data_IF_724927158098
#
_entry.id   IF_724927158098
#
_cell.length_a   1.000
_cell.length_b   1.000
_cell.length_c   1.000
_cell.angle_alpha   90.00
_cell.angle_beta   90.00
_cell.angle_gamma   90.00
#
_symmetry.space_group_name_H-M   'P 1'
#
loop_
_entity.id
_entity.type
_entity.pdbx_description
1 polymer ?
#
# COMPACT_ATOMS: atom_id res chain seq x y z
N UNK A 1 -24.78 -9.97 15.68
CA UNK A 1 -25.74 -8.88 15.91
C UNK A 1 -24.05 -7.51 16.11
N UNK A 2 -23.55 -7.15 15.44
CA UNK A 2 -22.58 -6.00 15.40
C UNK A 2 -22.22 -5.82 14.01
N UNK A 3 -22.96 -4.43 13.61
CA UNK A 3 -22.71 -3.78 12.41
C UNK A 3 -21.31 -2.76 12.57
N UNK A 4 -20.01 -3.09 12.56
CA UNK A 4 -19.65 -2.19 12.37
C UNK A 4 -19.58 -1.44 11.22
N UNK A 5 -20.23 -0.21 11.10
CA UNK A 5 -20.08 0.15 9.76
C UNK A 5 -19.02 0.62 9.93
N UNK A 6 -18.16 0.43 8.15
CA UNK A 6 -16.87 0.78 8.05
C UNK A 6 -16.76 2.01 7.66
N UNK A 7 -16.45 2.89 8.50
CA UNK A 7 -16.73 4.67 8.10
C UNK A 7 -15.45 5.06 7.50
N UNK A 8 -16.11 5.08 5.97
CA UNK A 8 -15.49 5.51 5.06
C UNK A 8 -15.30 6.79 5.54
N UNK A 9 -14.28 7.69 5.72
CA UNK A 9 -14.18 8.82 5.86
C UNK A 9 -12.97 9.57 4.49
N UNK A 10 -13.78 10.60 3.34
CA UNK A 10 -13.63 10.91 2.31
C UNK A 10 -13.16 12.83 3.01
N UNK A 11 -11.83 12.67 2.84
CA UNK A 11 -11.66 13.90 3.09
C UNK A 11 -11.13 14.38 1.80
N UNK A 12 -11.35 15.96 1.09
CA UNK A 12 -10.58 16.44 0.42
C UNK A 12 -9.19 16.83 1.16
N UNK A 13 -7.79 17.03 0.43
CA UNK A 13 -7.13 17.51 1.01
C UNK A 13 -6.61 18.50 0.09
N UNK A 14 -5.63 19.79 0.47
CA UNK A 14 -5.47 20.84 0.16
C UNK A 14 -5.09 20.95 -1.07
N UNK A 15 -4.54 19.35 -1.53
CA UNK A 15 -3.77 19.80 -3.56
C UNK A 15 -5.05 19.06 -4.43
N UNK A 16 -6.51 19.20 -4.28
CA UNK A 16 -7.55 19.21 -4.66
C UNK A 16 -7.78 17.15 -5.01
N UNK A 17 -6.72 16.69 -4.23
CA UNK A 17 -7.00 14.81 -4.13
C UNK A 17 -7.90 14.45 -3.11
N UNK A 18 -8.95 13.36 -3.33
CA UNK A 18 -9.64 12.98 -2.46
C UNK A 18 -9.11 11.73 -1.57
N UNK A 19 -8.89 11.89 -0.23
CA UNK A 19 -8.33 10.85 0.58
C UNK A 19 -9.18 10.30 0.98
N UNK A 20 -8.87 8.56 1.24
CA UNK A 20 -10.03 7.78 1.48
C UNK A 20 -9.23 6.73 2.50
N UNK A 21 -10.04 6.49 3.48
CA UNK A 21 -9.30 5.38 4.91
C UNK A 21 -9.67 4.59 5.06
N UNK A 22 -8.91 3.92 5.37
CA UNK A 22 -9.40 2.24 6.02
C UNK A 22 -8.96 1.90 7.36
N UNK A 23 -8.81 1.10 7.62
CA UNK A 23 -8.68 0.59 9.21
C UNK A 23 -8.48 -0.84 8.70
N UNK A 24 -7.53 -1.45 9.07
CA UNK A 24 -7.08 -2.70 8.80
C UNK A 24 -6.26 -3.09 9.76
N UNK A 25 -6.54 -3.90 10.99
CA UNK A 25 -5.60 -4.94 11.44
C UNK A 25 -5.10 -3.51 12.95
N UNK A 26 -5.59 -2.59 13.35
CA UNK A 26 -5.10 -1.68 13.54
C UNK A 26 -4.24 -0.32 12.73
N UNK A 27 -4.00 -0.47 12.01
CA UNK A 27 -3.47 0.46 11.06
C UNK A 27 -4.26 0.82 10.40
N UNK A 28 -4.07 2.08 10.32
CA UNK A 28 -4.86 3.30 9.10
C UNK A 28 -3.91 3.43 8.14
N UNK A 29 -4.60 2.84 6.98
CA UNK A 29 -4.06 3.27 5.52
C UNK A 29 -4.70 4.65 5.13
N UNK A 30 -4.18 5.29 4.35
CA UNK A 30 -5.10 6.34 3.72
C UNK A 30 -4.38 6.42 2.28
N UNK A 31 -5.16 6.53 1.73
CA UNK A 31 -4.72 6.61 -0.20
C UNK A 31 -5.16 7.97 -0.48
N UNK A 32 -4.76 8.44 -1.62
CA UNK A 32 -5.12 9.59 -2.40
C UNK A 32 -5.30 9.12 -3.45
N UNK A 33 -6.49 9.35 -3.74
CA UNK A 33 -7.38 9.60 -5.36
C UNK A 33 -7.28 10.90 -6.11
N UNK A 34 -7.45 10.62 -7.51
CA UNK A 34 -7.75 11.78 -8.39
C UNK A 34 -9.46 12.55 -7.57
N UNK A 35 -9.47 13.55 -7.43
CA UNK A 35 -11.48 14.35 -8.04
C UNK A 35 -11.62 14.06 -9.31
N UNK A 36 -12.35 13.48 -9.85
CA UNK A 36 -13.02 13.40 -11.52
C UNK A 36 -13.75 14.49 -11.24
N UNK A 37 -14.35 14.60 -10.06
CA UNK A 37 -15.46 15.60 -10.23
C UNK A 37 -15.32 17.36 -10.32
N UNK A 38 -14.17 17.35 -9.91
CA UNK A 38 -13.27 18.85 -10.59
C UNK A 38 -13.25 19.18 -11.78
N UNK A 39 -14.62 20.01 -12.67
CA UNK A 39 -14.32 20.20 -13.97
C UNK A 39 -13.21 21.23 -14.05
N UNK A 40 -12.03 21.83 -13.55
CA UNK A 40 -11.07 22.37 -14.04
C UNK A 40 -9.38 21.26 -13.81
N UNK A 41 -9.89 20.05 -13.84
CA UNK A 41 -8.66 19.35 -13.69
C UNK A 41 -8.04 19.06 -15.09
N UNK A 42 -6.75 19.34 -15.14
CA UNK A 42 -5.54 19.06 -16.11
C UNK A 42 -5.05 17.62 -15.94
N UNK A 43 -5.04 16.35 -16.29
CA UNK A 43 -3.96 15.87 -16.23
C UNK A 43 -2.60 15.91 -16.65
N UNK A 44 -1.54 16.00 -15.49
CA UNK A 44 -0.60 16.35 -15.37
C UNK A 44 0.45 15.66 -16.09
N UNK A 45 -0.12 14.23 -16.39
CA UNK A 45 0.65 13.83 -17.12
C UNK A 45 -0.25 13.02 -18.51
N UNK A 46 -0.93 14.43 -19.15
CA UNK A 46 -1.30 14.30 -20.63
C UNK A 46 -0.38 14.12 -21.44
N UNK A 47 0.95 14.38 -20.97
CA UNK A 47 2.00 14.48 -22.39
C UNK A 47 2.72 13.68 -21.97
N UNK A 48 2.68 12.59 -21.28
CA UNK A 48 3.74 11.85 -21.30
C UNK A 48 3.69 10.79 -22.39
N UNK A 49 4.93 9.79 -22.46
CA UNK A 49 4.48 9.11 -23.32
C UNK A 49 3.99 7.72 -22.92
N UNK A 50 3.35 7.43 -21.74
CA UNK A 50 2.88 6.30 -21.35
C UNK A 50 1.41 6.75 -21.47
N UNK A 51 1.10 8.05 -21.61
CA UNK A 51 -0.18 8.79 -21.29
C UNK A 51 -1.40 7.87 -22.23
N UNK A 52 -2.70 7.20 -21.15
CA UNK A 52 -3.58 6.66 -22.30
C UNK A 52 -4.60 6.55 -21.37
N UNK A 53 -5.84 6.75 -21.83
CA UNK A 53 -7.07 6.46 -21.01
C UNK A 53 -7.31 5.34 -19.80
N UNK A 54 -6.47 4.30 -20.44
CA UNK A 54 -6.21 3.57 -18.86
C UNK A 54 -5.39 3.93 -17.81
N UNK A 55 -3.82 4.69 -17.93
CA UNK A 55 -3.50 5.29 -17.19
C UNK A 55 -3.90 6.35 -16.86
N UNK A 56 -5.36 7.56 -17.02
CA UNK A 56 -5.59 8.08 -16.35
C UNK A 56 -6.65 7.60 -15.00
N UNK A 57 -7.24 6.40 -15.51
CA UNK A 57 -8.20 5.84 -14.62
C UNK A 57 -7.18 4.67 -13.54
N UNK A 58 -6.14 4.86 -13.74
CA UNK A 58 -5.66 4.44 -12.08
C UNK A 58 -5.12 5.22 -11.16
N UNK A 59 -5.75 6.24 -11.45
CA UNK A 59 -5.78 7.22 -10.35
C UNK A 59 -6.97 7.11 -9.07
N UNK A 60 -7.90 6.78 -9.75
CA UNK A 60 -9.10 6.50 -9.21
C UNK A 60 -9.07 4.84 -8.29
N UNK A 61 -10.32 5.05 -6.81
CA UNK A 61 -10.70 4.18 -6.32
C UNK A 61 -11.96 3.65 -7.28
N UNK A 62 -11.83 1.86 -7.49
CA UNK A 62 -13.23 1.27 -8.15
C UNK A 62 -13.91 0.84 -7.24
N UNK A 63 -14.84 0.80 -7.23
CA UNK A 63 -15.92 0.57 -6.07
C UNK A 63 -15.54 -0.92 -6.18
N UNK A 64 -15.28 -1.68 -6.59
CA UNK A 64 -14.89 -3.20 -6.37
C UNK A 64 -13.82 -3.73 -5.87
N UNK A 65 -12.82 -2.62 -5.31
CA UNK A 65 -11.72 -2.51 -4.66
C UNK A 65 -12.08 -2.38 -2.89
N UNK A 66 -13.13 -2.08 -2.34
CA UNK A 66 -13.68 -1.81 -1.46
C UNK A 66 -14.31 -2.92 -1.06
N UNK A 67 -15.00 -3.82 -1.88
CA UNK A 67 -15.48 -5.29 -1.47
C UNK A 67 -14.12 -6.60 -1.55
N UNK A 68 -13.54 -6.18 -2.74
CA UNK A 68 -12.36 -6.97 -2.53
C UNK A 68 -11.35 -6.88 -1.12
N UNK A 69 -11.38 -5.88 -0.62
CA UNK A 69 -10.44 -5.54 0.49
C UNK A 69 -10.93 -5.94 1.48
N UNK A 70 -13.00 -6.13 1.89
CA UNK A 70 -13.63 -6.98 3.06
C UNK A 70 -13.53 -8.40 2.73
N UNK A 71 -13.48 -9.01 1.70
CA UNK A 71 -13.27 -10.44 1.13
C UNK A 71 -11.85 -10.56 1.61
N UNK A 72 -10.66 -10.07 1.48
CA UNK A 72 -9.52 -10.15 1.74
C UNK A 72 -9.69 -10.01 3.61
N UNK A 73 -10.21 -9.29 4.45
CA UNK A 73 -10.16 -9.19 5.61
C UNK A 73 -11.23 -10.19 6.03
N UNK A 74 -12.27 -10.68 5.91
CA UNK A 74 -12.76 -11.37 6.23
C UNK A 74 -12.43 -13.10 6.10
N UNK A 75 -12.13 -13.41 4.47
CA UNK A 75 -12.10 -14.53 4.45
C UNK A 75 -10.62 -15.49 3.99
N UNK A 76 -9.75 -14.26 3.90
CA UNK A 76 -8.06 -14.93 3.86
C UNK A 76 -7.26 -14.34 4.31
N UNK A 77 -7.21 -13.31 5.39
CA UNK A 77 -6.72 -12.67 6.40
C UNK A 77 -5.49 -13.62 6.78
N UNK A 78 -5.81 -14.86 7.56
CA UNK A 78 -4.81 -15.63 8.28
C UNK A 78 -4.28 -16.36 6.83
N UNK A 79 -4.90 -16.41 5.80
CA UNK A 79 -4.00 -16.94 4.82
C UNK A 79 -3.07 -16.00 3.88
N UNK A 80 -2.91 -14.78 4.04
CA UNK A 80 -2.21 -13.83 3.39
C UNK A 80 -0.54 -13.45 4.44
N UNK A 81 -0.95 -13.42 5.72
CA UNK A 81 0.36 -13.70 6.59
C UNK A 81 1.36 -14.38 6.12
N UNK A 82 3.00 -13.33 6.28
CA UNK A 82 3.70 -14.31 5.20
C UNK A 82 4.26 -14.40 4.34
N UNK A 83 3.05 -14.35 2.75
CA UNK A 83 2.62 -14.35 1.59
C UNK A 83 3.19 -13.59 1.25
N UNK A 84 4.03 -13.93 0.11
CA UNK A 84 4.57 -13.05 -1.07
C UNK A 84 3.01 -12.82 -2.05
N UNK A 85 3.01 -11.73 -2.70
CA UNK A 85 2.15 -11.55 -2.88
C UNK A 85 2.00 -10.64 -4.24
N UNK A 86 1.75 -10.59 -5.43
CA UNK A 86 2.22 -9.80 -6.25
C UNK A 86 0.69 -9.14 -7.21
N UNK A 87 0.44 -8.12 -6.84
CA UNK A 87 -0.72 -7.01 -7.52
C UNK A 87 -0.75 -6.39 -8.86
N UNK A 88 -1.61 -7.01 -9.69
CA UNK A 88 -1.18 -6.09 -11.10
C UNK A 88 -2.53 -4.92 -11.27
N UNK A 89 -1.86 -3.73 -11.94
CA UNK A 89 -3.27 -3.17 -12.33
C UNK A 89 -3.39 -2.08 -10.66
N UNK A 90 -2.09 -2.06 -10.04
CA UNK A 90 -2.73 -1.84 -8.30
C UNK A 90 -3.50 -0.18 -8.35
N UNK A 91 -3.31 0.43 -9.82
CA UNK A 91 -3.82 1.85 -9.62
C UNK A 91 -2.87 2.76 -8.60
N UNK A 92 -3.96 3.51 -7.25
CA UNK A 92 -3.86 3.84 -6.62
C UNK A 92 -3.18 3.33 -4.43
N UNK A 93 -3.26 2.00 -5.18
CA UNK A 93 -2.38 1.15 -4.04
C UNK A 93 -3.16 0.16 -3.00
N UNK A 94 -4.63 0.59 -2.93
CA UNK A 94 -5.38 0.73 -1.35
C UNK A 94 -5.44 -1.09 -1.06
N UNK A 95 -6.22 -1.86 -2.25
CA UNK A 95 -6.30 -3.16 -2.06
C UNK A 95 -4.76 -4.08 -1.51
N UNK A 96 -3.48 -3.37 -2.51
CA UNK A 96 -2.20 -4.25 -2.02
C UNK A 96 -1.74 -3.52 -0.53
N UNK A 97 -1.94 -2.32 -0.21
CA UNK A 97 -1.75 -1.45 1.36
C UNK A 97 -2.57 -2.12 1.92
N UNK A 98 -3.96 -2.55 1.94
CA UNK A 98 -4.53 -3.46 3.14
C UNK A 98 -4.08 -4.73 3.08
N UNK A 99 -3.48 -5.30 2.12
CA UNK A 99 -3.31 -6.82 2.22
C UNK A 99 -1.46 -6.69 2.96
N UNK A 100 -0.68 -5.99 2.60
CA UNK A 100 0.43 -5.67 3.30
C UNK A 100 0.48 -5.46 5.08
N UNK A 101 -1.13 -4.39 5.19
CA UNK A 101 -1.15 -4.40 6.71
C UNK A 101 -1.49 -5.90 7.39
N UNK A 102 -2.01 -6.60 6.70
CA UNK A 102 -2.93 -7.92 6.86
C UNK A 102 -1.79 -8.94 7.09
N UNK A 103 -0.35 -8.57 7.17
CA UNK A 103 0.66 -9.17 6.91
C UNK A 103 1.44 -10.34 5.86
N UNK A 104 0.96 -9.38 4.49
CA UNK A 104 1.41 -10.17 3.41
C UNK A 104 2.82 -9.40 2.98
N UNK A 105 3.68 -9.99 2.10
CA UNK A 105 4.19 -9.36 1.65
C UNK A 105 4.49 -8.81 0.30
N UNK A 106 4.04 -7.15 -0.16
CA UNK A 106 3.40 -7.15 -1.42
C UNK A 106 4.38 -6.68 -2.27
N UNK A 107 4.02 -6.83 -3.71
CA UNK A 107 4.93 -5.69 -4.87
C UNK A 107 3.46 -5.73 -5.57
N UNK A 108 3.30 -4.35 -5.73
CA UNK A 108 2.51 -3.27 -6.34
C UNK A 108 3.00 -3.08 -7.62
N UNK A 109 2.20 -3.60 -8.70
CA UNK A 109 2.33 -3.00 -10.34
C UNK A 109 1.58 -2.66 -10.92
N UNK A 110 1.96 -1.45 -12.02
CA UNK A 110 1.17 -0.92 -12.80
C UNK A 110 2.01 -0.04 -13.39
N UNK A 111 1.68 0.80 -14.91
CA UNK A 111 2.41 1.84 -15.51
C UNK A 111 2.99 2.74 -14.99
N UNK A 112 4.14 3.53 -15.40
CA UNK A 112 5.55 3.86 -15.21
C UNK A 112 4.47 5.46 -14.54
N UNK A 113 3.48 6.07 -15.23
CA UNK A 113 2.53 7.18 -14.83
C UNK A 113 1.95 6.75 -13.17
N UNK A 114 1.42 6.06 -13.59
CA UNK A 114 0.26 5.61 -12.06
C UNK A 114 1.29 5.22 -10.78
N UNK A 115 2.44 4.62 -11.39
CA UNK A 115 3.32 4.19 -10.29
C UNK A 115 4.29 5.23 -9.66
N UNK A 116 4.60 6.31 -10.54
CA UNK A 116 5.35 7.28 -9.81
C UNK A 116 4.24 8.45 -9.64
N UNK A 117 3.38 8.40 -9.99
CA UNK A 117 2.30 9.61 -9.76
C UNK A 117 1.44 9.44 -7.95
N UNK A 118 1.06 8.45 -8.14
CA UNK A 118 0.09 7.51 -7.20
C UNK A 118 0.54 6.29 -6.32
N UNK A 119 1.01 5.35 -6.57
CA UNK A 119 1.52 4.49 -6.17
C UNK A 119 2.75 4.53 -4.66
N UNK A 120 3.47 5.15 -5.02
CA UNK A 120 4.97 5.65 -4.25
C UNK A 120 4.12 6.58 -3.54
N UNK A 121 3.73 7.57 -3.74
CA UNK A 121 3.69 8.74 -2.86
C UNK A 121 2.63 8.07 -1.42
N UNK A 122 1.85 6.99 -1.92
CA UNK A 122 0.57 6.62 -1.34
C UNK A 122 1.48 5.42 -0.55
N UNK A 123 2.92 4.39 -0.96
CA UNK A 123 3.32 3.99 0.01
C UNK A 123 4.09 4.55 0.59
N UNK A 124 4.48 5.70 0.21
CA UNK A 124 5.43 6.38 1.27
C UNK A 124 4.65 6.81 2.73
N UNK A 125 3.21 7.33 2.24
CA UNK A 125 2.18 8.20 3.36
C UNK A 125 1.79 6.95 4.42
N UNK A 126 1.58 5.57 3.92
CA UNK A 126 1.22 4.77 4.99
C UNK A 126 2.47 4.11 5.63
N UNK A 127 3.78 3.97 5.18
CA UNK A 127 4.98 3.13 5.84
C UNK A 127 5.38 4.08 6.46
N UNK A 128 5.55 5.60 6.47
CA UNK A 128 5.92 6.14 7.36
C UNK A 128 5.42 6.26 8.73
N UNK A 129 4.13 6.31 9.16
CA UNK A 129 2.91 5.93 9.90
C UNK A 129 3.51 4.93 10.64
N UNK A 130 3.82 3.37 10.02
CA UNK A 130 3.69 2.24 10.60
C UNK A 130 4.16 2.24 11.87
N UNK A 131 3.50 1.74 12.98
CA UNK A 131 4.08 1.31 14.17
C UNK A 131 5.06 0.17 14.37
N UNK A 132 5.79 0.35 14.95
CA UNK A 132 7.15 -0.37 14.65
C UNK A 132 7.08 -1.59 15.05
N UNK A 133 7.74 -2.85 14.04
CA UNK A 133 7.52 -4.19 14.32
C UNK A 133 7.15 -4.74 15.73
N UNK A 134 6.65 -5.65 16.46
CA UNK A 134 7.47 -6.28 17.35
C UNK A 134 9.08 -6.89 17.12
N UNK A 135 9.82 -7.00 18.01
CA UNK A 135 11.05 -7.65 17.49
C UNK A 135 10.93 -8.87 17.80
N UNK A 136 10.51 -9.55 16.98
CA UNK A 136 10.82 -10.94 16.34
C UNK A 136 11.41 -11.87 17.73
N UNK A 137 11.07 -12.63 18.61
CA UNK A 137 11.95 -12.85 19.65
C UNK A 137 12.78 -13.86 18.54
N UNK A 138 14.46 -12.88 18.96
CA UNK A 138 15.62 -13.67 18.54
C UNK A 138 15.61 -14.91 19.63
N UNK A 139 15.01 -15.95 19.61
CA UNK A 139 15.66 -17.06 20.63
C UNK A 139 16.93 -17.68 20.11
N UNK A 140 17.56 -17.66 20.71
CA UNK A 140 18.72 -18.12 20.55
C UNK A 140 20.13 -18.57 19.40
N UNK A 141 21.05 -17.59 19.29
CA UNK A 141 22.26 -18.01 18.81
C UNK A 141 23.68 -17.29 19.08
N UNK A 142 24.35 -17.62 20.20
CA UNK A 142 25.38 -17.51 20.38
C UNK A 142 26.23 -16.27 19.83
N UNK A 143 26.90 -15.58 21.07
CA UNK A 143 27.74 -14.33 21.45
C UNK A 143 28.92 -14.74 20.50
N UNK A 144 29.13 -13.13 20.00
CA UNK A 144 30.52 -12.52 20.01
C UNK A 144 30.61 -11.61 18.74
N UNK A 145 30.83 -10.16 19.21
CA UNK A 145 31.95 -9.02 18.55
C UNK A 145 31.72 -9.06 17.58
N UNK A 146 31.61 -7.35 17.47
CA UNK A 146 32.63 -6.01 16.71
C UNK A 146 31.17 -5.45 15.99
N UNK A 147 31.51 -4.23 16.13
CA UNK A 147 30.94 -3.26 15.70
C UNK A 147 31.34 -2.41 14.22
N UNK A 148 30.44 -2.37 13.50
CA UNK A 148 30.75 -1.41 12.13
C UNK A 148 29.18 -0.95 11.31
N UNK A 149 28.37 0.04 11.68
CA UNK A 149 27.71 0.73 11.12
C UNK A 149 27.35 0.33 9.58
N UNK A 150 26.24 -0.44 9.31
CA UNK A 150 26.02 -0.64 7.99
C UNK A 150 24.68 -1.42 8.20
N UNK A 151 23.41 -0.22 7.46
CA UNK A 151 22.39 -0.61 7.34
C UNK A 151 21.75 -1.77 7.02
N UNK A 152 22.14 -3.10 7.57
CA UNK A 152 21.17 -4.29 7.37
C UNK A 152 19.90 -4.59 7.73
N UNK A 153 19.13 -3.98 7.35
CA UNK A 153 17.40 -4.72 7.69
C UNK A 153 17.56 -5.88 7.34
N UNK A 154 17.69 -6.77 8.06
CA UNK A 154 17.38 -8.52 7.88
C UNK A 154 16.33 -8.33 7.00
N UNK A 155 16.30 -8.80 5.71
CA UNK A 155 15.81 -8.85 4.51
C UNK A 155 15.20 -10.25 4.95
N UNK A 156 14.25 -10.88 5.28
CA UNK A 156 13.26 -11.71 5.23
C UNK A 156 13.62 -12.26 4.25
N UNK A 157 13.50 -13.55 3.95
CA UNK A 157 13.65 -13.95 2.43
C UNK A 157 11.92 -14.07 1.45
N UNK A 158 10.96 -13.61 2.36
CA UNK A 158 9.61 -13.49 1.65
C UNK A 158 9.84 -12.48 1.41
N UNK A 159 10.08 -10.99 1.79
CA UNK A 159 10.27 -9.90 1.93
C UNK A 159 10.60 -9.56 -0.53
N UNK A 160 10.12 -8.61 -0.72
CA UNK A 160 10.23 -8.22 -1.57
C UNK A 160 11.66 -7.06 -1.80
N UNK A 161 12.41 -6.93 -2.64
CA UNK A 161 13.58 -6.11 -2.68
C UNK A 161 12.68 -4.55 -2.55
N UNK A 162 13.31 -3.60 -1.73
CA UNK A 162 13.28 -2.47 -1.91
C UNK A 162 11.80 -2.03 -0.83
N UNK A 163 11.28 -3.08 -0.45
CA UNK A 163 9.83 -3.07 0.76
C UNK A 163 10.15 -2.15 1.63
N UNK A 164 8.92 -1.42 1.81
CA UNK A 164 9.00 -0.87 3.09
C UNK A 164 7.95 -1.37 4.00
N UNK A 165 7.96 -1.54 5.56
CA UNK A 165 7.55 -2.65 6.46
C UNK A 165 5.73 -1.81 6.48
N UNK A 166 4.85 -2.40 6.34
CA UNK A 166 3.56 -1.47 7.01
C UNK A 166 2.92 -3.14 7.60
N UNK A 167 2.52 -2.60 9.01
CA UNK A 167 1.09 -3.31 9.60
C UNK A 167 2.36 -4.95 9.98
N UNK A 168 1.90 -6.13 10.23
CA UNK A 168 2.53 -7.00 10.02
C UNK A 168 3.37 -7.82 9.15
N UNK A 169 3.02 -6.83 8.06
CA UNK A 169 3.84 -7.23 6.30
C UNK A 169 4.76 -6.01 5.85
N UNK A 170 5.10 -6.18 4.28
CA UNK A 170 5.64 -4.93 3.71
C UNK A 170 4.96 -5.06 2.09
N UNK A 171 5.39 -3.49 1.45
CA UNK A 171 4.77 -3.00 0.48
C UNK A 171 6.34 -3.09 -0.06
N UNK A 172 6.36 -3.23 -1.82
CA UNK A 172 7.06 -2.40 -2.49
C UNK A 172 6.28 -2.14 -4.05
N UNK A 173 6.80 -1.23 -4.43
CA UNK A 173 6.44 -1.02 -5.81
C UNK A 173 7.14 -1.73 -7.17
N UNK A 174 6.86 -1.55 -8.60
CA UNK A 174 7.65 -1.89 -9.64
C UNK A 174 6.64 -1.00 -10.84
N UNK A 175 7.42 -0.30 -11.64
CA UNK A 175 7.12 0.04 -12.86
C UNK A 175 6.86 -1.26 -14.09
N UNK A 176 5.73 -1.09 -14.57
CA UNK A 176 6.30 -2.47 -15.96
C UNK A 176 6.22 -1.73 -16.96
#
# INVERSE_FOLDING_TARGET
>A
MTQEAHQKEVIVAENGNILIRAAINGVQITVAKRDLDNEDFTDPNFFDDDWSPAAATGFVVWQGTFLFVKMLQEELASKLVGKRVLELGSGIGLAGLCAAAMGAHVLQTDLPSVVYGALIPNIIQNTANAPPQPLADSTNRGESGDATAGDNRSLSPDKWRGARALGGGSVAALAL
#
